data_IF_114903673244
#
_entry.id   IF_114903673244
#
_cell.length_a   1.000
_cell.length_b   1.000
_cell.length_c   1.000
_cell.angle_alpha   90.00
_cell.angle_beta   90.00
_cell.angle_gamma   90.00
#
_symmetry.space_group_name_H-M   'P 1'
#
loop_
_entity.id
_entity.type
_entity.pdbx_description
1 polymer ?
#
# COMPACT_ATOMS: atom_id res chain seq x y z
N UNK A 1 -12.65 -5.93 -22.61
CA UNK A 1 -11.98 -6.80 -21.71
C UNK A 1 -12.87 -7.78 -21.12
N UNK A 2 -12.36 -9.29 -20.95
CA UNK A 2 -13.82 -9.98 -20.21
C UNK A 2 -12.88 -10.20 -18.67
N UNK A 3 -12.97 -9.84 -17.86
CA UNK A 3 -12.33 -10.38 -16.84
C UNK A 3 -12.67 -11.84 -16.18
N UNK A 4 -12.06 -12.69 -16.31
CA UNK A 4 -11.76 -13.83 -15.87
C UNK A 4 -12.74 -13.96 -14.83
N UNK A 5 -13.31 -15.25 -14.42
CA UNK A 5 -13.98 -15.35 -13.22
C UNK A 5 -13.33 -15.33 -11.74
N UNK A 6 -11.51 -15.07 -11.53
CA UNK A 6 -10.97 -14.81 -11.03
C UNK A 6 -11.02 -13.10 -10.64
N UNK A 7 -10.97 -12.86 -11.72
CA UNK A 7 -10.67 -10.87 -11.92
C UNK A 7 -11.75 -10.35 -11.28
N UNK A 8 -13.74 -11.12 -11.79
CA UNK A 8 -14.58 -10.21 -11.14
C UNK A 8 -14.74 -10.80 -9.77
N UNK A 9 -14.39 -11.98 -9.39
CA UNK A 9 -14.74 -12.36 -7.45
C UNK A 9 -13.28 -11.77 -6.79
N UNK A 10 -12.45 -11.42 -7.47
CA UNK A 10 -10.83 -11.35 -6.33
C UNK A 10 -11.53 -10.50 -5.11
N UNK A 11 -12.60 -9.50 -5.04
CA UNK A 11 -12.83 -8.95 -4.05
C UNK A 11 -13.41 -10.11 -2.97
N UNK A 12 -14.41 -11.65 -3.32
CA UNK A 12 -14.36 -12.38 -2.67
C UNK A 12 -13.30 -13.34 -2.21
N UNK A 13 -12.79 -13.66 -2.89
CA UNK A 13 -11.66 -13.95 -2.93
C UNK A 13 -10.33 -13.86 -1.51
N UNK A 14 -10.54 -12.14 -1.66
CA UNK A 14 -9.62 -11.34 -0.77
C UNK A 14 -10.00 -11.71 0.40
N UNK A 15 -11.59 -11.22 0.48
CA UNK A 15 -12.51 -11.29 2.07
C UNK A 15 -12.34 -12.95 2.48
N UNK A 16 -12.16 -14.11 1.81
CA UNK A 16 -12.36 -15.90 2.06
C UNK A 16 -10.86 -15.74 2.80
N UNK A 17 -9.56 -15.52 1.86
CA UNK A 17 -8.01 -15.53 2.34
C UNK A 17 -7.92 -14.34 3.54
N UNK A 18 -8.42 -13.70 4.23
CA UNK A 18 -8.41 -13.06 4.95
C UNK A 18 -8.83 -13.95 6.17
N UNK A 19 -10.45 -14.08 5.62
CA UNK A 19 -10.71 -15.02 6.96
C UNK A 19 -10.08 -16.13 7.87
N UNK A 20 -9.84 -16.90 6.58
CA UNK A 20 -8.87 -17.89 6.59
C UNK A 20 -7.70 -18.07 6.98
N UNK A 21 -7.02 -16.68 7.20
CA UNK A 21 -5.91 -16.53 7.71
C UNK A 21 -5.91 -16.17 8.60
N UNK A 22 -6.70 -15.89 9.58
CA UNK A 22 -7.02 -15.06 10.45
C UNK A 22 -7.61 -16.55 11.90
N UNK A 23 -8.73 -17.20 11.04
CA UNK A 23 -8.76 -18.77 11.48
C UNK A 23 -7.95 -19.39 11.74
N UNK A 24 -7.11 -19.45 10.96
CA UNK A 24 -5.35 -20.30 10.74
C UNK A 24 -4.73 -19.57 11.53
N UNK A 25 -4.48 -18.72 11.68
CA UNK A 25 -3.67 -18.17 12.83
C UNK A 25 -3.92 -17.86 13.90
N UNK A 26 -5.85 -18.19 14.54
CA UNK A 26 -6.06 -18.57 16.19
C UNK A 26 -6.19 -19.97 16.51
N UNK A 27 -6.11 -21.01 15.12
CA UNK A 27 -6.28 -22.19 15.70
C UNK A 27 -5.40 -22.91 15.78
N UNK A 28 -3.87 -22.21 14.66
CA UNK A 28 -2.50 -23.13 14.78
C UNK A 28 -1.50 -22.05 15.16
N UNK A 29 -1.41 -21.42 16.48
CA UNK A 29 -1.00 -20.75 16.47
C UNK A 29 1.07 -21.34 16.57
N UNK A 30 1.33 -22.37 16.77
CA UNK A 30 2.59 -23.00 15.80
C UNK A 30 2.93 -23.15 14.42
N UNK A 31 1.99 -22.55 13.68
CA UNK A 31 2.16 -22.06 12.14
C UNK A 31 2.47 -20.24 12.46
N UNK A 32 2.46 -19.77 13.01
CA UNK A 32 2.33 -18.05 13.27
C UNK A 32 3.60 -18.22 14.61
N UNK A 33 3.94 -19.02 14.76
CA UNK A 33 5.18 -19.13 15.71
C UNK A 33 6.65 -19.37 14.61
N UNK A 34 6.03 -19.98 13.94
CA UNK A 34 7.41 -20.92 12.85
C UNK A 34 7.46 -20.09 11.80
N UNK A 35 6.82 -19.29 11.48
CA UNK A 35 6.93 -17.78 10.96
C UNK A 35 7.84 -16.25 11.51
N UNK A 36 7.23 -16.54 12.34
CA UNK A 36 7.58 -15.57 13.85
C UNK A 36 9.73 -16.11 13.16
N UNK A 37 10.11 -17.40 13.82
CA UNK A 37 10.74 -17.81 13.71
C UNK A 37 12.12 -17.33 12.57
N UNK A 38 11.00 -17.60 11.16
CA UNK A 38 11.97 -16.85 9.88
C UNK A 38 11.76 -15.82 9.61
N UNK A 39 11.43 -14.71 11.11
CA UNK A 39 11.88 -13.22 10.94
C UNK A 39 13.17 -12.40 11.15
N UNK A 40 13.71 -11.80 10.98
CA UNK A 40 15.10 -11.19 11.35
C UNK A 40 14.82 -9.83 11.27
N UNK A 41 14.90 -9.03 12.27
CA UNK A 41 14.63 -8.12 12.67
C UNK A 41 13.16 -7.10 11.92
N UNK A 42 12.22 -7.91 12.49
CA UNK A 42 11.07 -7.64 12.21
C UNK A 42 10.53 -7.78 10.95
N UNK A 43 11.25 -8.15 9.69
CA UNK A 43 10.79 -8.67 8.60
C UNK A 43 11.17 -9.95 8.26
N UNK A 44 9.81 -10.97 7.94
CA UNK A 44 9.62 -11.97 7.94
C UNK A 44 10.10 -12.43 6.29
N UNK A 45 11.27 -13.09 6.07
CA UNK A 45 12.03 -13.82 4.83
C UNK A 45 11.26 -14.37 3.88
N UNK A 46 10.17 -15.08 4.51
CA UNK A 46 8.84 -15.87 3.65
C UNK A 46 7.99 -14.57 3.00
N UNK A 47 8.00 -13.64 3.33
CA UNK A 47 6.83 -12.79 2.98
C UNK A 47 7.77 -11.16 2.06
N UNK A 48 8.93 -11.43 2.15
CA UNK A 48 9.68 -10.20 1.69
C UNK A 48 9.75 -11.20 0.28
N UNK A 49 10.41 -12.57 -0.04
CA UNK A 49 10.03 -13.50 -1.18
C UNK A 49 8.69 -12.90 -1.67
N UNK A 50 7.82 -12.96 -1.14
CA UNK A 50 6.42 -13.24 -2.29
C UNK A 50 6.20 -11.70 -2.74
N UNK A 51 6.63 -10.66 -1.95
CA UNK A 51 5.95 -9.86 -2.00
C UNK A 51 7.26 -9.13 -3.65
N UNK A 52 8.96 -10.00 -3.46
CA UNK A 52 9.66 -9.38 -4.50
C UNK A 52 9.18 -10.13 -5.54
N UNK A 53 8.38 -12.07 -5.41
CA UNK A 53 7.79 -12.00 -6.57
C UNK A 53 6.70 -11.40 -7.22
N UNK A 54 5.93 -10.96 -6.66
CA UNK A 54 4.63 -9.47 -6.87
C UNK A 54 4.92 -8.36 -7.55
N UNK A 55 6.83 -7.93 -7.56
CA UNK A 55 7.26 -6.41 -8.08
C UNK A 55 7.66 -7.23 -9.69
N UNK A 56 8.38 -8.12 -9.49
CA UNK A 56 9.02 -8.66 -10.39
C UNK A 56 8.32 -8.82 -11.77
N UNK A 57 7.05 -9.26 -11.86
CA UNK A 57 6.22 -9.13 -13.25
C UNK A 57 5.59 -7.59 -13.58
N UNK A 58 5.97 -6.48 -12.62
CA UNK A 58 5.24 -5.27 -12.71
C UNK A 58 6.58 -4.89 -13.42
N UNK A 59 7.84 -4.99 -13.10
CA UNK A 59 8.99 -4.48 -13.71
C UNK A 59 9.81 -5.24 -15.05
N UNK A 60 8.95 -6.88 -15.50
CA UNK A 60 9.17 -6.96 -16.62
C UNK A 60 8.26 -6.22 -18.09
N UNK A 61 7.27 -6.07 -17.47
CA UNK A 61 6.67 -4.85 -18.16
C UNK A 61 7.10 -4.07 -18.82
N UNK A 62 7.99 -3.58 -18.16
CA UNK A 62 8.26 -1.85 -18.48
C UNK A 62 9.15 -2.22 -19.77
N UNK A 63 8.57 -0.58 -20.84
CA UNK A 63 9.31 -0.32 -22.04
C UNK A 63 10.17 1.16 -21.56
N UNK A 64 10.99 1.08 -21.19
CA UNK A 64 12.29 2.55 -20.55
C UNK A 64 12.56 3.56 -21.96
N UNK A 65 12.08 3.14 -22.95
CA UNK A 65 11.60 4.31 -23.90
C UNK A 65 10.84 5.02 -23.72
N UNK A 66 9.82 4.36 -23.18
CA UNK A 66 8.54 5.46 -23.17
C UNK A 66 8.72 6.34 -21.79
N UNK A 67 9.46 6.16 -20.83
CA UNK A 67 9.65 6.05 -19.70
C UNK A 67 10.66 8.09 -20.29
N UNK A 68 10.75 8.56 -21.15
CA UNK A 68 11.83 9.53 -21.47
C UNK A 68 10.44 10.74 -21.86
N UNK A 69 9.41 10.31 -22.34
CA UNK A 69 8.21 11.07 -22.83
C UNK A 69 7.75 11.69 -21.89
N UNK A 70 7.43 11.18 -20.96
CA UNK A 70 6.86 11.59 -19.25
C UNK A 70 7.05 12.72 -18.91
N UNK A 71 8.00 13.12 -19.11
CA UNK A 71 9.17 14.16 -18.88
C UNK A 71 8.30 15.45 -19.72
N UNK A 72 7.66 15.43 -20.78
CA UNK A 72 6.93 16.24 -21.30
C UNK A 72 5.57 16.72 -20.92
N UNK A 73 4.91 15.85 -19.69
CA UNK A 73 3.65 15.80 -19.21
C UNK A 73 3.58 16.13 -17.76
N UNK A 74 4.34 17.41 -16.82
CA UNK A 74 4.32 17.65 -15.47
C UNK A 74 3.41 17.72 -14.73
N UNK A 75 2.10 18.19 -15.35
CA UNK A 75 1.15 18.92 -14.47
C UNK A 75 0.07 17.77 -13.80
N UNK A 76 0.45 16.58 -14.06
CA UNK A 76 -0.28 15.08 -14.02
C UNK A 76 0.70 14.72 -12.71
N UNK A 77 1.92 14.62 -12.68
CA UNK A 77 2.77 14.00 -11.65
C UNK A 77 2.77 15.69 -10.56
N UNK A 78 2.48 16.91 -10.88
CA UNK A 78 2.29 17.67 -9.60
C UNK A 78 0.89 17.44 -8.87
N UNK A 79 -0.34 17.35 -9.80
CA UNK A 79 -1.11 17.24 -9.14
C UNK A 79 -1.29 16.21 -8.40
N UNK A 80 -0.80 15.08 -8.46
CA UNK A 80 -0.58 13.57 -7.96
C UNK A 80 0.07 13.57 -6.81
N UNK A 81 1.17 14.41 -6.53
CA UNK A 81 1.86 14.89 -5.56
C UNK A 81 1.55 15.85 -4.85
N UNK A 82 0.52 16.92 -4.89
CA UNK A 82 -0.04 17.45 -4.37
C UNK A 82 -1.06 16.64 -3.49
N UNK A 83 -1.81 16.01 -4.09
CA UNK A 83 -3.05 15.48 -3.74
C UNK A 83 -2.51 14.23 -2.36
N UNK A 84 -1.34 13.95 -2.91
CA UNK A 84 -0.74 12.33 -2.23
C UNK A 84 -0.43 13.41 -0.56
N UNK A 85 0.45 13.93 -0.72
CA UNK A 85 1.41 14.45 0.25
C UNK A 85 0.17 16.04 1.40
N UNK A 86 -0.53 16.73 0.37
CA UNK A 86 -1.25 18.22 1.38
C UNK A 86 -2.40 17.36 1.43
N UNK A 87 -3.35 16.76 0.22
CA UNK A 87 -4.70 16.14 0.57
C UNK A 87 -4.73 14.79 1.73
N UNK A 88 -4.31 13.72 1.32
CA UNK A 88 -4.23 12.29 1.56
C UNK A 88 -4.36 12.13 3.17
N UNK A 89 -3.07 12.91 3.42
CA UNK A 89 -2.58 12.50 5.38
C UNK A 89 -3.41 13.74 6.12
N UNK A 90 -3.69 14.23 5.50
CA UNK A 90 -4.94 15.30 6.18
C UNK A 90 -6.22 14.64 6.00
N UNK A 91 -6.51 14.29 5.07
CA UNK A 91 -8.04 13.81 5.15
C UNK A 91 -8.08 12.67 6.29
N UNK A 92 -6.96 11.47 5.68
CA UNK A 92 -6.61 10.05 6.86
C UNK A 92 -6.37 10.49 8.39
N UNK A 93 -5.25 11.64 9.02
CA UNK A 93 -5.77 12.03 10.18
C UNK A 93 -7.07 12.84 10.72
N UNK A 94 -7.87 13.67 9.99
CA UNK A 94 -8.97 13.83 10.69
C UNK A 94 -10.05 12.60 10.36
N UNK A 95 -10.15 11.76 9.29
CA UNK A 95 -11.01 10.49 9.33
C UNK A 95 -10.93 9.46 10.57
N UNK A 96 -9.04 9.91 10.96
CA UNK A 96 -9.15 8.43 11.49
C UNK A 96 -9.16 9.37 13.23
N UNK A 97 -8.38 10.17 13.48
CA UNK A 97 -9.06 10.58 14.55
C UNK A 97 -10.49 10.64 14.95
N UNK A 98 -11.38 11.20 14.07
CA UNK A 98 -12.69 11.49 13.91
C UNK A 98 -13.22 9.72 14.29
N UNK A 99 -12.73 8.77 14.27
CA UNK A 99 -12.90 7.41 14.59
C UNK A 99 -12.46 6.83 15.49
N UNK A 100 -11.69 7.21 16.08
CA UNK A 100 -10.69 6.22 16.67
C UNK A 100 -11.23 6.67 18.32
N UNK A 101 -11.08 8.50 17.90
CA UNK A 101 -10.94 9.59 19.37
C UNK A 101 -12.18 9.81 19.64
N UNK A 102 -13.47 9.68 18.86
CA UNK A 102 -14.59 10.18 19.30
C UNK A 102 -15.60 8.97 19.03
N UNK A 103 -16.03 8.44 17.90
CA UNK A 103 -16.58 7.30 17.78
C UNK A 103 -16.55 5.73 18.68
N UNK A 104 -15.40 5.83 18.64
CA UNK A 104 -14.66 4.28 19.20
C UNK A 104 -13.82 4.65 20.64
N UNK A 105 -14.05 5.92 20.82
CA UNK A 105 -13.55 5.92 22.27
C UNK A 105 -13.65 5.06 23.83
N UNK A 106 -15.02 5.04 23.76
CA UNK A 106 -15.32 3.93 24.63
C UNK A 106 -15.25 2.38 24.63
N UNK A 107 -14.23 2.30 23.07
CA UNK A 107 -14.18 0.93 22.94
C UNK A 107 -12.66 0.39 22.57
N UNK A 108 -11.94 0.83 22.73
CA UNK A 108 -10.04 1.48 22.65
C UNK A 108 -9.61 2.15 23.68
N UNK A 109 -8.66 1.31 23.94
CA UNK A 109 -7.88 2.07 25.35
C UNK A 109 -7.10 3.04 24.50
N UNK A 110 -7.24 4.00 25.57
CA UNK A 110 -6.18 5.76 25.34
C UNK A 110 -4.94 5.45 23.99
N UNK A 111 -4.07 4.47 24.79
CA UNK A 111 -2.64 4.76 24.04
C UNK A 111 -2.92 3.86 23.38
N UNK A 112 -3.44 2.44 23.05
CA UNK A 112 -3.78 1.90 21.60
C UNK A 112 -4.26 2.63 20.80
N UNK A 113 -5.33 4.11 21.19
CA UNK A 113 -6.38 4.53 20.02
C UNK A 113 -4.74 5.67 18.98
N UNK A 114 -4.23 5.93 20.31
CA UNK A 114 -2.92 6.82 19.31
C UNK A 114 -2.00 5.88 19.11
N UNK A 115 -1.63 4.81 19.02
CA UNK A 115 -0.77 3.77 18.13
C UNK A 115 -1.48 3.69 16.80
N UNK A 116 -2.75 3.51 17.04
CA UNK A 116 -3.46 3.50 15.88
C UNK A 116 -4.03 4.05 14.77
N UNK A 117 -3.79 5.21 15.52
CA UNK A 117 -3.48 6.71 14.44
C UNK A 117 -2.53 6.75 13.55
N UNK A 118 -1.55 6.90 14.63
CA UNK A 118 0.00 7.07 14.35
C UNK A 118 -0.37 5.73 12.82
N UNK A 119 -0.16 4.61 13.17
CA UNK A 119 -0.31 3.34 12.06
C UNK A 119 -1.69 3.69 10.86
N UNK A 120 -2.19 4.31 11.16
CA UNK A 120 -3.18 4.74 9.99
C UNK A 120 -2.70 5.89 9.21
N UNK A 121 -2.05 7.00 9.89
CA UNK A 121 -1.80 8.25 9.43
C UNK A 121 -0.39 7.67 8.03
N UNK A 122 0.10 6.76 8.80
CA UNK A 122 1.94 6.01 8.06
C UNK A 122 1.49 5.16 7.25
N UNK A 123 0.28 4.05 7.09
CA UNK A 123 -0.49 3.62 5.62
C UNK A 123 -0.76 4.33 5.05
N UNK A 124 -1.61 6.05 5.22
CA UNK A 124 -2.23 6.48 4.54
C UNK A 124 -1.13 7.52 3.53
N UNK A 125 -0.04 7.45 3.95
CA UNK A 125 1.44 8.45 3.54
C UNK A 125 2.16 7.16 2.29
N UNK A 126 1.59 5.92 2.99
CA UNK A 126 2.12 4.99 1.89
C UNK A 126 1.31 4.78 0.14
N UNK A 127 2.27 4.84 -0.53
CA UNK A 127 1.61 4.39 -2.21
C UNK A 127 1.33 3.11 -2.42
N UNK A 128 0.11 2.97 -2.86
CA UNK A 128 0.07 1.66 -3.10
C UNK A 128 0.26 1.31 -4.87
N UNK A 129 1.63 1.17 -4.87
CA UNK A 129 2.33 1.05 -6.17
C UNK A 129 1.39 -0.06 -7.03
N UNK A 130 1.31 -1.41 -6.77
CA UNK A 130 0.89 -1.99 -7.21
C UNK A 130 -1.01 -1.97 -7.91
N UNK A 131 -1.75 -1.87 -7.62
CA UNK A 131 -3.01 -1.45 -7.22
C UNK A 131 -3.21 0.04 -8.16
N UNK A 132 -2.09 0.42 -8.76
CA UNK A 132 -2.16 1.92 -9.34
C UNK A 132 -2.24 1.15 -11.23
N UNK A 133 -1.26 0.46 -10.88
CA UNK A 133 -0.65 -0.18 -12.05
C UNK A 133 -2.24 -1.00 -12.75
N UNK A 134 -2.68 -1.47 -11.91
CA UNK A 134 -4.22 -2.94 -12.56
C UNK A 134 -4.77 -1.57 -12.81
N UNK A 135 -5.52 -0.50 -12.31
CA UNK A 135 -6.00 0.03 -12.66
C UNK A 135 -5.74 1.37 -13.98
N UNK A 136 -4.64 1.60 -13.73
CA UNK A 136 -3.82 2.19 -15.28
C UNK A 136 -4.50 1.16 -16.53
N UNK A 137 -4.11 -0.02 -16.21
CA UNK A 137 -4.13 -0.84 -17.09
C UNK A 137 -5.70 -1.18 -17.61
N UNK A 138 -6.60 -1.33 -17.07
CA UNK A 138 -8.36 -1.69 -16.73
C UNK A 138 -8.63 0.02 -17.60
N UNK A 139 -8.09 0.97 -17.08
CA UNK A 139 -8.58 2.32 -17.51
C UNK A 139 -7.78 2.72 -19.21
N UNK A 140 -7.13 1.64 -19.78
CA UNK A 140 -6.41 1.53 -20.76
C UNK A 140 -5.45 3.20 -20.64
N UNK A 141 -4.70 3.25 -19.46
CA UNK A 141 -3.96 4.29 -18.97
C UNK A 141 -2.49 4.13 -19.68
N UNK A 142 -1.40 4.86 -19.66
CA UNK A 142 0.42 4.57 -20.00
C UNK A 142 0.64 4.26 -18.73
N UNK A 143 1.34 2.97 -18.95
CA UNK A 143 2.27 2.15 -18.07
C UNK A 143 2.89 3.19 -17.35
N UNK A 144 4.26 3.24 -18.33
CA UNK A 144 4.84 4.11 -18.72
C UNK A 144 4.52 5.26 -17.57
N UNK A 145 3.72 5.98 -18.09
CA UNK A 145 3.55 7.20 -16.87
C UNK A 145 3.39 7.17 -15.75
N UNK A 146 2.23 5.70 -14.99
CA UNK A 146 2.03 5.48 -14.19
C UNK A 146 2.88 5.01 -13.23
N UNK A 147 4.16 4.53 -13.89
CA UNK A 147 5.17 3.97 -13.17
C UNK A 147 6.31 5.26 -12.65
N UNK A 148 6.57 6.16 -13.70
CA UNK A 148 7.16 7.73 -13.32
C UNK A 148 6.59 8.29 -12.07
N UNK A 149 5.10 8.38 -12.23
CA UNK A 149 3.91 9.07 -11.32
C UNK A 149 4.66 8.24 -10.17
N UNK A 150 4.73 6.42 -9.82
CA UNK A 150 4.77 5.77 -8.66
C UNK A 150 6.46 6.28 -8.02
N UNK A 151 7.26 5.68 -9.04
CA UNK A 151 8.38 6.06 -8.83
C UNK A 151 9.03 7.33 -8.01
N UNK A 152 8.50 8.15 -8.78
CA UNK A 152 8.49 9.51 -8.23
C UNK A 152 8.12 9.70 -6.74
N UNK A 153 6.91 9.67 -6.87
CA UNK A 153 6.33 9.45 -5.03
C UNK A 153 6.77 8.65 -4.04
N UNK A 154 7.61 7.98 -4.51
CA UNK A 154 8.53 6.37 -3.97
C UNK A 154 10.12 6.94 -3.44
N UNK A 155 10.60 7.95 -4.53
CA UNK A 155 11.70 8.77 -3.83
C UNK A 155 11.63 9.43 -3.25
N UNK A 156 10.17 10.63 -3.15
CA UNK A 156 10.01 11.63 -2.15
C UNK A 156 9.35 10.87 -0.76
N UNK A 157 9.04 9.98 -0.60
CA UNK A 157 9.25 8.95 0.25
C UNK A 157 9.98 8.72 1.04
N UNK A 158 10.73 8.24 0.22
CA UNK A 158 12.28 7.49 1.28
C UNK A 158 13.22 8.97 1.39
N UNK A 159 12.90 10.00 0.93
CA UNK A 159 13.69 11.76 1.09
C UNK A 159 12.92 12.41 2.80
N UNK A 160 11.48 12.46 2.18
CA UNK A 160 10.63 13.45 3.10
C UNK A 160 9.99 12.35 4.14
N UNK A 161 9.34 11.36 3.55
CA UNK A 161 9.06 10.60 4.88
C UNK A 161 9.91 10.05 5.79
N UNK A 162 10.51 8.72 4.90
CA UNK A 162 11.59 7.97 6.03
C UNK A 162 12.48 9.08 7.10
N UNK A 163 12.84 9.73 7.01
CA UNK A 163 13.25 10.93 8.15
C UNK A 163 12.06 11.42 9.26
N UNK A 164 11.32 11.13 8.58
CA UNK A 164 10.41 12.24 9.76
C UNK A 164 9.39 11.18 10.59
N UNK A 165 10.11 9.55 10.29
CA UNK A 165 9.62 8.17 10.88
C UNK A 165 10.93 7.99 12.00
N UNK A 166 11.83 8.66 11.31
CA UNK A 166 12.87 7.99 12.46
C UNK A 166 13.33 8.94 13.28
N UNK A 167 12.96 10.17 13.05
CA UNK A 167 12.83 11.40 13.77
C UNK A 167 11.56 11.26 15.35
#
# INVERSE_FOLDING_TARGET
>A
MQLGIFGKYLTLWVAICIVAGLALGELWPSFSNTLSRFTISQVSIPVAILVWFMIYPMMARIDFTSIADVRKRPRGLALTLVINWLVKPFTMFVVTWFFLKIVFAPWIDGDLGDAYLAGAILLGAAPCTAMVFVWSYLTKGNAAYTLVQVTVNDLIMLFAYAPIVIL
#
